data_IF_957254492931
#
_entry.id   IF_957254492931
#
_cell.length_a   1.000
_cell.length_b   1.000
_cell.length_c   1.000
_cell.angle_alpha   90.00
_cell.angle_beta   90.00
_cell.angle_gamma   90.00
#
_symmetry.space_group_name_H-M   'P 1'
#
loop_
_entity.id
_entity.type
_entity.pdbx_description
1 polymer ?
#
# COMPACT_ATOMS: atom_id res chain seq x y z
N UNK A 1 47.20 -42.77 26.27
CA UNK A 1 46.98 -41.45 27.16
C UNK A 1 45.51 -40.92 26.53
N UNK A 2 44.07 -41.79 26.83
CA UNK A 2 43.16 -41.44 26.30
C UNK A 2 42.58 -39.68 26.18
N UNK A 3 42.95 -38.73 25.02
CA UNK A 3 42.45 -37.40 25.19
C UNK A 3 41.04 -37.67 25.25
N UNK A 4 40.53 -37.04 26.46
CA UNK A 4 38.73 -37.24 26.90
C UNK A 4 38.67 -35.76 26.28
N UNK A 5 38.17 -35.77 24.73
CA UNK A 5 37.94 -34.56 24.03
C UNK A 5 36.24 -34.48 24.94
N UNK A 6 36.42 -33.95 25.71
CA UNK A 6 35.15 -33.13 26.37
C UNK A 6 34.54 -32.33 25.04
N UNK A 7 33.53 -33.19 24.84
CA UNK A 7 32.37 -31.85 24.01
C UNK A 7 31.58 -31.50 24.96
N UNK A 8 32.12 -30.06 24.71
CA UNK A 8 31.11 -29.13 25.24
C UNK A 8 29.56 -29.09 24.53
N UNK A 9 28.45 -29.97 25.00
CA UNK A 9 27.20 -29.88 24.32
C UNK A 9 26.87 -28.33 25.37
N UNK A 10 27.15 -27.58 23.63
CA UNK A 10 26.25 -26.55 23.73
C UNK A 10 24.85 -26.13 24.54
N UNK A 11 24.63 -25.49 25.65
CA UNK A 11 22.93 -25.47 26.06
C UNK A 11 22.31 -24.27 24.75
N UNK A 12 20.84 -24.94 25.10
CA UNK A 12 20.14 -23.88 24.38
C UNK A 12 20.08 -22.40 23.94
N UNK A 13 20.78 -21.89 25.60
CA UNK A 13 21.04 -20.74 25.98
C UNK A 13 21.74 -19.99 25.45
N UNK A 14 23.30 -20.72 25.19
CA UNK A 14 24.46 -20.93 24.56
C UNK A 14 24.47 -20.27 22.90
N UNK A 15 23.76 -21.22 22.62
CA UNK A 15 23.30 -21.00 21.00
C UNK A 15 22.57 -20.08 20.71
N UNK A 16 21.38 -19.59 21.82
CA UNK A 16 20.66 -18.38 21.33
C UNK A 16 21.55 -16.64 21.64
N UNK A 17 22.13 -16.68 22.89
CA UNK A 17 23.11 -15.82 22.97
C UNK A 17 24.24 -15.92 21.87
N UNK A 18 24.59 -16.20 20.94
CA UNK A 18 25.64 -16.74 20.14
C UNK A 18 25.22 -16.07 18.74
N UNK A 19 23.38 -16.71 18.26
CA UNK A 19 22.67 -15.90 17.66
C UNK A 19 22.69 -14.51 17.69
N UNK A 20 22.35 -13.93 19.04
CA UNK A 20 21.76 -12.51 18.99
C UNK A 20 23.62 -11.56 19.05
N UNK A 21 24.27 -12.09 19.51
CA UNK A 21 25.65 -11.50 18.99
C UNK A 21 25.48 -11.05 17.71
N UNK A 22 25.91 -12.66 16.68
CA UNK A 22 25.62 -12.11 15.37
C UNK A 22 24.97 -11.94 15.12
N UNK A 23 23.65 -11.15 14.76
CA UNK A 23 22.58 -10.39 14.47
C UNK A 23 22.80 -9.20 15.02
N UNK A 24 23.76 -9.22 16.31
CA UNK A 24 23.59 -7.13 16.79
C UNK A 24 24.74 -6.76 16.26
N UNK A 25 26.28 -7.61 15.58
CA UNK A 25 26.94 -7.12 15.02
C UNK A 25 26.74 -7.24 13.65
N UNK A 26 25.49 -7.80 12.69
CA UNK A 26 25.20 -7.33 11.21
C UNK A 26 24.82 -5.91 11.63
N UNK A 27 23.28 -5.99 12.56
CA UNK A 27 22.85 -4.76 11.93
C UNK A 27 23.78 -3.53 12.74
N UNK A 28 24.02 -3.50 13.77
CA UNK A 28 25.87 -2.58 13.83
C UNK A 28 26.34 -2.32 13.14
N UNK A 29 27.21 -3.22 11.87
CA UNK A 29 28.00 -3.20 11.23
C UNK A 29 27.09 -2.51 9.71
N UNK A 30 25.78 -2.62 9.72
CA UNK A 30 25.17 -1.81 8.79
C UNK A 30 25.01 -0.77 8.87
N UNK A 31 24.37 -0.12 10.15
CA UNK A 31 23.95 1.10 10.65
C UNK A 31 25.16 1.76 10.25
N UNK A 32 26.48 1.82 10.80
CA UNK A 32 27.62 2.12 10.86
C UNK A 32 28.29 2.59 8.68
N UNK A 33 27.73 1.80 8.12
CA UNK A 33 28.44 1.61 6.86
C UNK A 33 27.54 2.74 6.17
N UNK A 34 26.50 2.60 6.03
CA UNK A 34 25.37 3.82 5.84
C UNK A 34 24.97 5.01 6.34
N UNK A 35 24.77 5.87 5.48
CA UNK A 35 24.53 7.40 5.68
C UNK A 35 23.53 7.76 6.68
N UNK A 36 23.48 8.38 7.82
CA UNK A 36 22.72 8.66 8.64
C UNK A 36 22.50 7.42 9.84
N UNK A 37 23.66 5.98 9.46
CA UNK A 37 22.97 5.25 10.71
C UNK A 37 23.78 5.92 12.09
N UNK A 38 24.72 6.19 11.82
CA UNK A 38 25.68 7.11 13.15
C UNK A 38 24.28 7.56 14.04
N UNK A 39 23.78 8.90 13.02
CA UNK A 39 22.49 9.50 14.14
C UNK A 39 21.73 8.57 15.07
N UNK A 40 21.42 7.30 13.95
CA UNK A 40 20.63 6.40 15.19
C UNK A 40 20.73 5.74 16.32
N UNK A 41 22.30 5.54 16.13
CA UNK A 41 23.29 4.68 17.54
C UNK A 41 23.25 6.25 18.50
N UNK A 42 23.74 7.03 18.26
CA UNK A 42 23.81 8.30 18.59
C UNK A 42 22.84 8.85 19.49
N UNK A 43 21.40 8.64 19.21
CA UNK A 43 20.03 8.96 19.33
C UNK A 43 20.19 7.98 21.07
N UNK A 44 19.88 6.69 20.31
CA UNK A 44 19.58 5.27 21.19
C UNK A 44 20.44 5.30 22.41
N UNK A 45 21.65 5.74 22.05
CA UNK A 45 22.82 5.89 23.65
C UNK A 45 22.34 7.16 24.14
N UNK A 46 22.33 8.03 23.92
CA UNK A 46 21.88 9.36 24.85
C UNK A 46 20.39 9.17 25.30
N UNK A 47 19.48 8.85 24.76
CA UNK A 47 17.90 8.72 25.05
C UNK A 47 17.06 7.64 25.37
N UNK A 48 17.94 6.37 25.24
CA UNK A 48 17.39 4.97 25.45
C UNK A 48 16.46 4.76 24.71
N UNK A 49 15.84 5.49 23.87
CA UNK A 49 14.49 5.61 22.76
C UNK A 49 15.45 6.67 21.59
N UNK A 50 14.22 5.96 20.45
CA UNK A 50 14.44 6.27 19.06
C UNK A 50 12.80 7.27 18.95
N UNK A 51 13.06 8.04 18.60
CA UNK A 51 11.89 9.16 17.95
C UNK A 51 11.50 8.35 16.89
N UNK A 52 10.26 8.43 16.06
CA UNK A 52 9.36 7.90 15.21
C UNK A 52 10.23 8.27 13.92
N UNK A 53 10.62 9.67 13.53
CA UNK A 53 11.38 9.76 12.47
C UNK A 53 12.50 8.52 12.52
N UNK A 54 13.41 9.07 13.63
CA UNK A 54 14.37 7.87 13.48
C UNK A 54 14.75 6.41 13.52
N UNK A 55 13.59 5.86 14.06
CA UNK A 55 12.55 4.35 13.70
C UNK A 55 12.66 4.30 12.62
N UNK A 56 11.95 5.02 11.92
CA UNK A 56 11.67 4.92 10.30
C UNK A 56 12.80 5.29 9.28
N UNK A 57 13.65 5.88 9.77
CA UNK A 57 14.82 6.43 9.05
C UNK A 57 16.07 4.77 9.61
N UNK A 58 15.94 4.12 10.76
CA UNK A 58 16.56 2.78 10.72
C UNK A 58 16.21 1.77 10.25
N UNK A 59 14.57 1.25 10.00
CA UNK A 59 13.65 0.78 9.03
C UNK A 59 14.58 0.42 7.60
N UNK A 60 14.11 2.09 7.48
CA UNK A 60 14.62 2.59 6.14
C UNK A 60 15.99 1.92 4.91
N UNK A 61 17.18 2.30 6.35
CA UNK A 61 18.25 1.72 6.39
C UNK A 61 18.79 0.22 5.77
N UNK A 62 18.19 -0.89 6.62
CA UNK A 62 17.94 -1.99 7.04
C UNK A 62 17.41 -2.59 6.08
N UNK A 63 16.15 -2.17 5.05
CA UNK A 63 15.44 -2.64 4.36
C UNK A 63 16.13 -2.65 3.30
N UNK A 64 16.72 -1.80 3.01
CA UNK A 64 17.83 -0.99 1.73
C UNK A 64 18.64 -2.04 1.31
N UNK A 65 19.75 -2.81 2.53
CA UNK A 65 20.84 -2.98 2.67
C UNK A 65 20.49 -4.63 2.27
N UNK A 66 18.99 -4.97 2.82
CA UNK A 66 18.72 -6.08 2.87
C UNK A 66 18.31 -6.79 1.63
N UNK A 67 17.65 -5.68 0.40
CA UNK A 67 17.27 -6.21 -0.84
C UNK A 67 18.37 -5.92 -1.83
N UNK A 68 19.28 -5.32 -1.35
CA UNK A 68 20.28 -5.02 -2.12
C UNK A 68 21.02 -6.22 -1.97
N UNK A 69 21.35 -6.91 -0.63
CA UNK A 69 21.85 -8.28 -0.61
C UNK A 69 21.26 -9.50 -1.43
N UNK A 70 20.10 -9.28 -1.27
CA UNK A 70 19.38 -10.81 -1.27
C UNK A 70 18.49 -10.50 -2.00
N UNK A 71 17.80 -9.29 -2.96
CA UNK A 71 17.73 -9.02 -4.24
C UNK A 71 15.93 -8.66 -3.42
N UNK A 72 14.92 -8.43 -4.42
CA UNK A 72 13.70 -7.88 -4.37
C UNK A 72 13.12 -8.41 -2.96
N UNK A 73 13.05 -9.27 -3.14
CA UNK A 73 12.94 -10.13 -2.05
C UNK A 73 13.52 -11.20 -0.96
N UNK A 74 14.11 -10.58 0.38
CA UNK A 74 15.04 -11.38 1.17
C UNK A 74 13.98 -12.27 1.74
N UNK A 75 15.07 -13.63 1.97
CA UNK A 75 14.61 -15.02 2.53
C UNK A 75 13.94 -14.44 4.21
N UNK A 76 12.95 -15.21 4.57
CA UNK A 76 12.14 -15.56 6.27
C UNK A 76 13.26 -15.16 7.12
N UNK A 77 14.53 -15.98 7.14
CA UNK A 77 15.47 -16.18 8.09
C UNK A 77 16.38 -14.90 7.91
N UNK A 78 16.26 -14.27 7.12
CA UNK A 78 17.32 -13.50 6.88
C UNK A 78 16.57 -11.72 7.29
N UNK A 79 15.28 -11.59 7.25
CA UNK A 79 14.56 -10.89 7.71
C UNK A 79 14.78 -10.90 9.33
N UNK A 80 14.28 -12.22 10.01
CA UNK A 80 13.83 -12.51 11.02
C UNK A 80 15.60 -12.26 11.64
N UNK A 81 16.81 -12.67 10.95
CA UNK A 81 18.27 -12.34 11.87
C UNK A 81 18.04 -10.75 11.67
N UNK A 82 17.49 -9.91 10.97
CA UNK A 82 17.99 -8.20 10.95
C UNK A 82 16.97 -7.91 12.16
N UNK A 83 15.96 -8.11 12.17
CA UNK A 83 14.68 -7.83 13.43
C UNK A 83 15.48 -8.49 14.61
N UNK A 84 15.73 -9.50 14.78
CA UNK A 84 16.35 -10.16 16.13
C UNK A 84 17.94 -8.91 16.60
N UNK A 85 18.54 -8.46 15.39
CA UNK A 85 19.81 -7.76 15.31
C UNK A 85 19.24 -6.43 16.06
N UNK A 86 17.82 -6.09 14.99
CA UNK A 86 17.53 -4.54 16.25
C UNK A 86 17.48 -4.91 17.44
N UNK A 87 16.81 -5.59 18.28
CA UNK A 87 16.72 -5.35 19.39
C UNK A 87 17.68 -5.79 20.03
N UNK A 88 18.54 -6.93 19.87
CA UNK A 88 19.78 -7.35 20.43
C UNK A 88 20.73 -5.45 20.03
N UNK A 89 20.55 -4.96 19.48
CA UNK A 89 21.18 -3.75 19.29
C UNK A 89 20.58 -2.48 20.52
N UNK A 90 19.30 -2.45 20.32
CA UNK A 90 18.65 -1.40 20.94
C UNK A 90 17.62 -2.38 22.01
N UNK A 91 18.00 -3.13 23.19
CA UNK A 91 17.33 -3.81 24.34
C UNK A 91 15.77 -3.13 24.31
N UNK A 92 15.90 -1.27 24.58
CA UNK A 92 14.59 -0.96 24.88
C UNK A 92 13.40 -0.52 24.06
N UNK A 93 13.66 -1.18 22.77
CA UNK A 93 12.71 -1.07 21.72
C UNK A 93 12.43 -2.65 21.32
N UNK A 94 12.45 -3.42 22.03
CA UNK A 94 12.17 -4.64 22.13
C UNK A 94 10.51 -4.82 22.90
N UNK A 95 9.47 -5.51 21.71
CA UNK A 95 8.07 -5.38 22.62
C UNK A 95 7.76 -6.29 23.96
N UNK A 96 7.60 -5.87 24.64
CA UNK A 96 7.43 -6.96 26.13
C UNK A 96 6.25 -8.05 25.64
N UNK A 97 5.27 -7.60 25.11
CA UNK A 97 4.17 -8.45 24.90
C UNK A 97 4.24 -9.31 23.70
N UNK A 98 5.08 -9.58 22.90
CA UNK A 98 5.61 -10.48 22.43
C UNK A 98 6.82 -11.77 22.42
N UNK A 99 6.16 -12.60 21.81
CA UNK A 99 7.52 -13.53 21.95
C UNK A 99 8.29 -13.95 22.42
N UNK A 100 9.37 -13.07 21.14
CA UNK A 100 11.04 -12.69 21.14
C UNK A 100 10.96 -11.14 21.51
N UNK A 101 10.37 -10.63 21.46
CA UNK A 101 10.13 -8.83 20.98
C UNK A 101 10.81 -8.46 19.96
N UNK A 102 10.91 -9.08 18.83
CA UNK A 102 11.37 -8.84 17.69
C UNK A 102 10.15 -8.57 16.73
N UNK A 103 9.06 -9.35 17.02
CA UNK A 103 8.21 -9.41 15.79
C UNK A 103 7.78 -8.28 15.43
N UNK A 104 7.40 -7.34 15.93
CA UNK A 104 7.10 -6.07 15.05
C UNK A 104 8.17 -5.36 13.93
N UNK A 105 9.17 -5.65 13.96
CA UNK A 105 10.15 -5.31 13.05
C UNK A 105 9.74 -6.43 12.37
N UNK A 106 9.93 -7.78 12.47
CA UNK A 106 9.31 -9.17 11.41
C UNK A 106 8.90 -9.98 12.35
N UNK A 107 7.63 -10.47 11.94
CA UNK A 107 6.99 -11.66 12.00
C UNK A 107 6.98 -12.57 11.20
N UNK A 108 7.81 -13.62 11.23
CA UNK A 108 7.88 -14.88 10.30
C UNK A 108 6.35 -15.80 9.89
N UNK A 109 5.86 -15.69 11.26
CA UNK A 109 4.26 -16.96 11.28
C UNK A 109 3.67 -15.60 10.18
N UNK A 110 3.22 -14.19 10.75
CA UNK A 110 2.32 -13.99 9.39
C UNK A 110 3.08 -12.77 8.52
N UNK A 111 4.73 -13.12 8.56
CA UNK A 111 5.38 -12.11 7.37
C UNK A 111 4.97 -10.43 7.37
N UNK A 112 4.85 -10.35 8.64
CA UNK A 112 4.68 -8.46 8.87
C UNK A 112 5.29 -8.25 9.67
N UNK A 113 5.49 -6.97 10.05
CA UNK A 113 6.09 -5.69 10.68
C UNK A 113 6.60 -4.82 9.67
N UNK A 114 7.54 -4.17 10.40
CA UNK A 114 8.05 -2.51 9.49
C UNK A 114 8.85 -3.14 8.33
N UNK A 115 9.55 -3.91 8.69
CA UNK A 115 10.90 -5.00 7.58
C UNK A 115 10.12 -5.36 6.24
N UNK A 116 8.99 -6.15 6.72
CA UNK A 116 8.39 -6.26 5.54
C UNK A 116 7.54 -5.47 4.67
N UNK A 117 6.49 -4.38 5.72
CA UNK A 117 6.19 -3.13 5.17
C UNK A 117 7.09 -2.66 3.98
N UNK A 118 8.37 -1.71 4.56
CA UNK A 118 9.17 -1.47 3.83
C UNK A 118 9.76 -1.96 2.54
N UNK A 119 10.43 -3.49 2.73
CA UNK A 119 10.59 -4.09 1.70
C UNK A 119 9.44 -4.49 0.76
N UNK A 120 8.29 -4.53 1.05
CA UNK A 120 7.25 -4.53 0.10
C UNK A 120 6.67 -3.00 -0.66
N UNK A 121 7.15 -1.88 -0.31
CA UNK A 121 7.02 -0.59 -0.61
C UNK A 121 8.31 -0.49 -1.97
N UNK A 122 9.65 -0.59 -1.23
CA UNK A 122 10.51 -0.81 -2.10
C UNK A 122 10.25 -1.26 -3.43
N UNK A 123 9.96 -2.66 -3.45
CA UNK A 123 9.46 -3.55 -4.45
C UNK A 123 8.25 -2.87 -5.24
N UNK A 124 7.38 -2.46 -4.82
CA UNK A 124 6.36 -1.79 -5.64
C UNK A 124 6.28 -0.12 -6.28
N UNK A 125 7.41 0.56 -6.05
CA UNK A 125 8.21 1.67 -6.07
C UNK A 125 9.19 1.08 -7.22
N UNK A 126 10.12 0.27 -7.44
CA UNK A 126 10.21 -0.09 -8.34
C UNK A 126 9.62 -0.90 -9.84
N UNK A 127 8.83 -1.47 -9.47
CA UNK A 127 7.42 -1.73 -10.31
C UNK A 127 7.17 -0.83 -11.34
N UNK A 128 6.66 0.19 -10.53
CA UNK A 128 6.39 1.68 -11.18
C UNK A 128 7.79 2.03 -11.98
N UNK A 129 8.50 2.22 -11.36
CA UNK A 129 9.81 2.51 -12.19
C UNK A 129 9.83 2.17 -13.40
N UNK A 130 9.50 0.64 -13.48
CA UNK A 130 9.89 0.10 -14.47
C UNK A 130 9.12 0.17 -15.36
N UNK A 131 7.64 0.24 -15.96
CA UNK A 131 6.42 0.47 -16.24
C UNK A 131 6.46 1.67 -16.58
N UNK A 132 6.82 3.28 -15.56
CA UNK A 132 6.97 4.43 -16.62
C UNK A 132 8.03 4.44 -17.29
N UNK A 133 9.04 3.60 -16.79
CA UNK A 133 10.52 3.66 -18.60
C UNK A 133 9.90 3.16 -19.10
N UNK A 134 8.73 2.49 -19.66
CA UNK A 134 8.24 1.77 -20.54
C UNK A 134 7.35 2.87 -21.77
N UNK A 135 6.99 3.48 -20.24
CA UNK A 135 5.14 4.14 -20.90
C UNK A 135 6.39 5.42 -21.89
N UNK A 136 7.57 5.64 -21.90
CA UNK A 136 8.53 6.54 -22.27
C UNK A 136 9.08 6.10 -24.03
N UNK A 137 8.79 5.08 -24.23
CA UNK A 137 9.24 4.32 -25.37
C UNK A 137 7.78 3.49 -26.34
N UNK A 138 6.70 3.79 -26.20
CA UNK A 138 5.75 3.26 -27.40
C UNK A 138 4.47 3.79 -27.16
N UNK A 139 4.55 5.20 -28.22
CA UNK A 139 3.38 5.41 -29.39
C UNK A 139 2.39 4.36 -29.33
N UNK A 140 0.76 4.87 -28.48
CA UNK A 140 -0.35 4.26 -29.20
C UNK A 140 -0.58 2.93 -29.38
N UNK A 141 -0.23 2.04 -28.23
CA UNK A 141 -0.88 0.37 -28.62
C UNK A 141 -1.75 -0.11 -27.22
N UNK A 142 -2.41 0.25 -27.17
CA UNK A 142 -3.48 -0.41 -26.16
C UNK A 142 -2.97 -1.65 -25.58
N UNK A 143 -2.22 -1.18 -24.03
CA UNK A 143 -2.52 -2.72 -23.12
C UNK A 143 -2.56 -2.20 -21.98
N UNK A 144 -3.46 -2.07 -21.37
CA UNK A 144 -4.35 -1.76 -20.32
C UNK A 144 -3.35 -1.71 -18.84
N UNK A 145 -3.27 -0.65 -18.68
CA UNK A 145 -2.33 -0.50 -16.79
C UNK A 145 -3.18 0.21 -16.04
N UNK A 146 -4.01 -0.69 -15.44
CA UNK A 146 -5.46 0.11 -14.62
C UNK A 146 -4.78 0.37 -12.98
N UNK A 147 -4.12 1.69 -12.97
CA UNK A 147 -4.29 2.39 -12.15
C UNK A 147 -4.98 3.02 -11.16
N UNK A 148 -5.12 3.61 -10.15
CA UNK A 148 -6.03 4.21 -9.58
C UNK A 148 -6.07 5.69 -10.11
N UNK A 149 -4.96 6.01 -10.16
CA UNK A 149 -4.74 7.60 -10.71
C UNK A 149 -4.62 7.25 -12.14
N UNK A 150 -4.51 6.49 -13.28
CA UNK A 150 -4.95 6.49 -14.29
C UNK A 150 -6.08 7.02 -14.54
N UNK A 151 -6.17 8.36 -15.56
CA UNK A 151 -7.14 8.56 -16.27
C UNK A 151 -8.40 7.80 -16.46
N UNK A 152 -8.57 7.38 -15.82
CA UNK A 152 -10.18 6.52 -16.72
C UNK A 152 -11.11 7.40 -17.72
N UNK A 153 -10.20 7.63 -19.03
CA UNK A 153 -10.76 7.65 -20.24
C UNK A 153 -11.40 6.27 -20.44
N UNK A 154 -12.49 6.21 -19.65
CA UNK A 154 -13.26 4.72 -20.13
C UNK A 154 -14.02 5.13 -21.34
N UNK A 155 -13.52 4.36 -22.55
CA UNK A 155 -14.79 4.98 -23.89
C UNK A 155 -16.22 4.11 -23.47
N UNK A 156 -16.77 4.61 -22.61
CA UNK A 156 -18.31 4.73 -22.32
C UNK A 156 -19.03 4.56 -23.30
N UNK A 157 -19.42 3.91 -24.03
CA UNK A 157 -20.01 2.99 -25.27
C UNK A 157 -21.65 2.92 -24.38
N UNK A 158 -22.93 3.95 -24.40
CA UNK A 158 -23.80 3.63 -23.94
C UNK A 158 -24.07 2.22 -24.77
N UNK A 159 -24.94 1.44 -23.74
CA UNK A 159 -26.06 0.24 -24.65
C UNK A 159 -27.20 0.77 -25.16
N UNK A 160 -27.53 1.70 -24.91
CA UNK A 160 -28.59 2.46 -25.44
C UNK A 160 -28.53 3.78 -25.99
N UNK A 161 -29.20 4.20 -26.84
CA UNK A 161 -28.49 5.87 -27.09
C UNK A 161 -29.98 6.68 -27.11
N UNK A 162 -30.65 7.34 -26.58
CA UNK A 162 -31.63 7.68 -26.97
C UNK A 162 -31.50 9.03 -27.66
N UNK A 163 -32.33 9.24 -28.39
CA UNK A 163 -32.71 10.69 -29.30
C UNK A 163 -32.64 11.69 -27.99
N UNK A 164 -32.80 13.26 -28.66
CA UNK A 164 -32.79 13.82 -27.77
C UNK A 164 -34.10 14.36 -27.52
N UNK A 165 -35.15 13.63 -28.15
CA UNK A 165 -36.66 13.92 -28.06
C UNK A 165 -37.19 12.98 -26.73
N UNK A 166 -36.59 11.64 -27.28
CA UNK A 166 -36.79 10.45 -25.94
C UNK A 166 -36.61 10.57 -24.59
N UNK A 167 -35.12 11.24 -25.04
CA UNK A 167 -34.64 11.94 -23.56
C UNK A 167 -35.60 12.75 -22.52
N UNK A 168 -35.90 13.96 -23.57
CA UNK A 168 -36.92 15.10 -22.95
C UNK A 168 -38.03 14.15 -22.55
N UNK A 169 -38.86 13.69 -23.50
CA UNK A 169 -39.92 13.08 -23.14
C UNK A 169 -39.45 11.88 -21.79
N UNK A 170 -38.32 11.20 -21.89
CA UNK A 170 -38.46 10.51 -20.56
C UNK A 170 -38.36 11.16 -19.09
N UNK A 171 -37.59 12.26 -19.24
CA UNK A 171 -37.60 13.73 -17.71
C UNK A 171 -39.05 13.85 -18.00
N UNK A 172 -40.04 14.27 -18.61
CA UNK A 172 -40.87 14.80 -18.33
C UNK A 172 -41.96 13.66 -17.94
N UNK A 173 -41.80 12.45 -17.93
CA UNK A 173 -42.68 10.96 -17.73
C UNK A 173 -41.62 11.07 -16.00
N UNK A 174 -40.54 10.90 -15.76
CA UNK A 174 -40.10 11.05 -14.60
C UNK A 174 -40.42 12.10 -13.33
N UNK A 175 -40.41 13.41 -14.04
CA UNK A 175 -41.40 14.63 -13.03
C UNK A 175 -42.25 14.63 -12.67
N UNK A 176 -43.20 13.44 -13.93
CA UNK A 176 -45.02 13.78 -13.33
C UNK A 176 -45.22 11.93 -12.77
N UNK A 177 -44.14 11.18 -12.91
CA UNK A 177 -44.54 9.83 -12.53
C UNK A 177 -44.48 9.71 -10.71
N UNK A 178 -45.19 9.16 -10.26
CA UNK A 178 -44.90 8.36 -8.48
C UNK A 178 -44.37 7.18 -8.67
N UNK A 179 -44.00 5.93 -9.70
CA UNK A 179 -43.49 4.72 -9.50
C UNK A 179 -42.19 5.06 -9.48
N UNK A 180 -41.89 5.06 -8.16
CA UNK A 180 -40.15 4.86 -8.14
C UNK A 180 -39.65 3.51 -8.99
N UNK A 181 -40.03 2.71 -9.22
CA UNK A 181 -39.85 1.58 -10.16
C UNK A 181 -39.38 1.72 -11.52
N UNK A 182 -40.76 2.24 -12.09
CA UNK A 182 -40.78 2.91 -13.22
C UNK A 182 -39.53 4.26 -13.58
N UNK A 183 -39.35 4.90 -12.84
CA UNK A 183 -38.45 5.98 -13.07
C UNK A 183 -37.06 6.10 -12.84
N UNK A 184 -36.82 4.75 -11.35
CA UNK A 184 -35.46 4.45 -11.75
C UNK A 184 -34.85 3.37 -13.27
N UNK A 185 -35.88 2.94 -14.09
CA UNK A 185 -35.87 2.36 -14.60
C UNK A 185 -35.18 3.63 -16.43
N UNK A 186 -36.13 4.83 -15.99
CA UNK A 186 -36.55 5.57 -17.04
C UNK A 186 -34.96 6.41 -16.76
N UNK A 187 -34.29 6.43 -15.33
CA UNK A 187 -33.18 7.67 -14.91
C UNK A 187 -31.79 6.80 -15.44
N UNK A 188 -31.81 5.46 -15.46
CA UNK A 188 -30.65 4.47 -15.99
C UNK A 188 -30.65 4.48 -17.69
N UNK A 189 -31.78 4.74 -18.31
CA UNK A 189 -31.69 5.04 -19.73
C UNK A 189 -31.63 6.51 -20.17
N UNK A 190 -31.36 7.69 -19.41
CA UNK A 190 -30.79 9.11 -19.07
C UNK A 190 -29.72 9.00 -18.60
N UNK A 191 -28.97 7.90 -18.21
CA UNK A 191 -27.29 8.24 -17.83
C UNK A 191 -26.96 8.64 -18.88
N UNK A 192 -26.68 8.00 -20.23
CA UNK A 192 -25.43 9.04 -20.90
C UNK A 192 -25.24 10.30 -21.50
N UNK A 193 -27.09 10.83 -21.52
CA UNK A 193 -27.15 12.20 -21.58
C UNK A 193 -27.14 13.00 -20.17
N UNK A 194 -27.40 12.29 -19.21
CA UNK A 194 -26.89 13.11 -17.37
C UNK A 194 -25.15 13.24 -17.95
N UNK A 195 -24.37 12.39 -18.66
CA UNK A 195 -23.24 11.89 -17.89
C UNK A 195 -22.66 13.29 -18.83
N UNK A 196 -22.92 13.57 -20.21
CA UNK A 196 -22.75 14.63 -20.88
C UNK A 196 -22.98 15.78 -20.39
N UNK A 197 -23.99 15.96 -19.74
CA UNK A 197 -24.40 17.22 -18.54
C UNK A 197 -23.21 17.20 -17.49
N UNK A 198 -23.19 16.23 -17.21
CA UNK A 198 -22.12 16.80 -16.05
C UNK A 198 -20.37 17.14 -16.47
N UNK A 199 -20.06 16.68 -17.76
CA UNK A 199 -19.31 16.87 -18.42
C UNK A 199 -18.55 17.89 -18.81
N UNK A 200 -20.15 18.74 -19.06
CA UNK A 200 -20.25 20.06 -19.90
C UNK A 200 -20.20 21.34 -19.00
N UNK A 201 -19.36 22.41 -18.44
CA UNK A 201 -19.08 22.86 -17.49
C UNK A 201 -20.36 24.37 -17.77
N UNK A 202 -20.77 24.21 -18.81
CA UNK A 202 -22.20 24.88 -18.89
C UNK A 202 -23.21 24.66 -18.77
N UNK A 203 -23.44 23.20 -18.93
CA UNK A 203 -25.15 22.43 -18.66
C UNK A 203 -25.11 21.56 -17.26
N UNK A 204 -23.65 21.58 -16.30
CA UNK A 204 -23.25 20.72 -15.10
C UNK A 204 -24.42 21.49 -14.17
N UNK A 205 -24.62 22.57 -13.95
CA UNK A 205 -25.41 23.62 -12.83
C UNK A 205 -26.89 23.58 -12.84
N UNK A 206 -27.49 22.93 -14.61
CA UNK A 206 -29.06 23.05 -14.16
C UNK A 206 -29.29 21.31 -14.51
N UNK A 207 -27.90 20.24 -13.90
CA UNK A 207 -28.42 18.67 -14.04
C UNK A 207 -29.92 18.50 -12.63
N UNK A 208 -29.63 19.07 -11.56
CA UNK A 208 -30.40 19.03 -10.86
C UNK A 208 -31.90 19.32 -11.10
N UNK A 209 -31.86 20.87 -11.68
CA UNK A 209 -33.17 21.37 -12.17
C UNK A 209 -33.55 20.02 -13.36
N UNK A 210 -33.14 19.75 -13.85
CA UNK A 210 -33.71 18.89 -15.08
C UNK A 210 -33.77 17.24 -14.89
N UNK A 211 -33.04 16.92 -13.42
CA UNK A 211 -33.10 15.75 -12.98
C UNK A 211 -33.88 16.11 -11.37
N UNK A 212 -34.65 16.36 -11.10
CA UNK A 212 -35.09 16.98 -9.27
C UNK A 212 -34.77 15.56 -8.22
N UNK A 213 -35.72 14.47 -9.62
CA UNK A 213 -36.00 12.96 -8.91
C UNK A 213 -33.84 12.45 -8.47
N UNK A 214 -33.45 13.11 -8.53
CA UNK A 214 -31.92 12.60 -7.89
C UNK A 214 -32.25 13.03 -6.44
N UNK A 215 -32.93 14.18 -5.99
CA UNK A 215 -32.82 14.73 -4.34
C UNK A 215 -33.71 13.75 -3.91
N UNK A 216 -34.94 13.26 -4.26
CA UNK A 216 -36.11 12.92 -3.38
C UNK A 216 -35.77 10.95 -3.27
N UNK A 217 -35.57 10.75 -4.43
CA UNK A 217 -35.23 8.98 -4.62
C UNK A 217 -34.19 8.69 -4.27
N UNK A 218 -34.00 7.45 -3.14
CA UNK A 218 -33.25 6.98 -2.47
C UNK A 218 -32.30 6.28 -3.22
N UNK A 219 -30.97 6.60 -3.47
CA UNK A 219 -30.21 4.82 -4.16
C UNK A 219 -29.48 5.82 -5.65
N UNK A 220 -30.53 6.78 -6.43
CA UNK A 220 -30.21 7.19 -7.28
C UNK A 220 -28.78 8.35 -7.88
N UNK A 221 -28.46 8.60 -6.69
CA UNK A 221 -27.14 9.31 -6.97
C UNK A 221 -25.80 8.17 -6.10
N UNK A 222 -26.31 7.00 -5.95
CA UNK A 222 -25.19 6.28 -5.48
C UNK A 222 -24.42 5.72 -6.63
N UNK A 223 -25.65 5.64 -7.56
CA UNK A 223 -25.27 5.03 -8.86
C UNK A 223 -24.17 5.42 -9.94
N UNK A 224 -24.07 7.33 -9.44
CA UNK A 224 -23.47 7.95 -9.71
C UNK A 224 -21.39 7.77 -9.11
N UNK A 225 -21.71 7.20 -8.27
CA UNK A 225 -20.27 7.25 -7.29
C UNK A 225 -19.57 6.04 -7.85
N UNK A 226 -19.70 5.14 -9.10
CA UNK A 226 -18.88 4.02 -9.98
C UNK A 226 -18.34 4.63 -11.02
N UNK A 227 -17.39 5.76 -10.72
CA UNK A 227 -16.36 5.84 -11.81
C UNK A 227 -14.64 5.97 -10.96
#
# INVERSE_FOLDING_TARGET
>A
MVQDTVIIEEGPDSKRMKLDDEAKKLVQSVLVKKPGGESIINEYNRTKALKDETRRKMVNILAADMTEKNGGSPPRLVKEKYARGIVALFPYLSDPYSKNGFEHYYDGESGTGYLAWRIKTIQRNLAKERRGSFEGQVSYAERGSGGPTVARHSKFTPEIVLSEDECKEAIAFMNHSADEDAIKKKMKLTFDYRRKMVLDPMQSSDLLTIFPRLKDIKGLVSVYNHI
#
